data_IF_529029165178
#
_entry.id   IF_529029165178
#
_cell.length_a   1.000
_cell.length_b   1.000
_cell.length_c   1.000
_cell.angle_alpha   90.00
_cell.angle_beta   90.00
_cell.angle_gamma   90.00
#
_symmetry.space_group_name_H-M   'P 1'
#
loop_
_entity.id
_entity.type
_entity.pdbx_description
1 polymer ?
#
# COMPACT_ATOMS: atom_id res chain seq x y z
N UNK A 1 10.42 -19.45 8.68
CA UNK A 1 10.06 -20.56 9.52
C UNK A 1 8.86 -20.13 10.28
N UNK A 2 7.65 -20.02 9.78
CA UNK A 2 6.64 -19.44 10.59
C UNK A 2 5.82 -20.61 9.99
N UNK A 3 5.16 -21.00 8.82
CA UNK A 3 3.99 -21.86 8.45
C UNK A 3 4.18 -23.31 9.06
N UNK A 4 5.38 -23.54 9.56
CA UNK A 4 6.11 -25.48 10.03
C UNK A 4 5.88 -24.98 11.41
N UNK A 5 5.75 -24.40 12.27
CA UNK A 5 5.64 -23.92 13.78
C UNK A 5 4.06 -24.78 13.90
N UNK A 6 3.29 -24.17 13.38
CA UNK A 6 1.80 -25.05 13.70
C UNK A 6 1.56 -26.76 13.24
N UNK A 7 2.31 -26.56 12.25
CA UNK A 7 2.79 -27.69 11.86
C UNK A 7 2.57 -29.17 12.98
N UNK A 8 4.55 -28.86 13.64
CA UNK A 8 4.96 -29.25 14.49
C UNK A 8 4.99 -29.16 16.11
N UNK A 9 4.44 -27.50 16.39
CA UNK A 9 4.35 -27.03 17.97
C UNK A 9 3.03 -26.99 17.83
N UNK A 10 2.39 -26.84 19.15
CA UNK A 10 1.37 -26.14 20.04
C UNK A 10 1.64 -24.86 20.68
N UNK A 11 1.31 -23.82 21.01
CA UNK A 11 1.14 -22.60 21.67
C UNK A 11 0.68 -23.51 23.38
N UNK A 12 1.05 -23.91 24.30
CA UNK A 12 0.60 -23.90 25.78
C UNK A 12 0.46 -22.94 26.89
N UNK A 13 -0.76 -22.02 26.82
CA UNK A 13 -1.30 -21.14 27.46
C UNK A 13 -0.81 -21.27 28.25
N UNK A 14 -0.72 -21.93 29.74
CA UNK A 14 -0.27 -22.26 30.89
C UNK A 14 1.19 -22.01 31.17
N UNK A 15 1.97 -22.73 30.02
CA UNK A 15 3.60 -22.44 30.32
C UNK A 15 3.82 -21.71 29.67
N UNK A 16 2.97 -20.69 29.04
CA UNK A 16 3.43 -19.65 27.79
C UNK A 16 4.79 -20.04 27.15
N UNK A 17 4.58 -21.26 26.66
CA UNK A 17 5.80 -21.82 25.74
C UNK A 17 5.10 -22.66 24.28
N UNK A 18 6.00 -22.60 23.47
CA UNK A 18 5.72 -24.02 22.88
C UNK A 18 6.33 -25.47 23.09
N UNK A 19 5.09 -25.82 22.86
CA UNK A 19 5.35 -27.24 23.15
C UNK A 19 5.72 -28.48 21.73
N UNK A 20 6.49 -29.39 21.59
CA UNK A 20 5.81 -30.03 20.62
C UNK A 20 4.46 -30.94 20.68
N UNK A 21 4.13 -31.08 18.99
CA UNK A 21 3.32 -31.79 19.07
C UNK A 21 3.19 -33.65 19.76
N UNK A 22 2.41 -33.83 20.46
CA UNK A 22 2.41 -35.39 20.80
C UNK A 22 1.70 -36.21 20.28
N UNK A 23 0.36 -35.59 19.19
CA UNK A 23 0.16 -36.36 18.01
C UNK A 23 0.14 -35.91 16.55
N UNK A 24 0.09 -37.26 15.86
CA UNK A 24 0.01 -36.72 14.11
C UNK A 24 1.11 -37.70 13.78
N UNK A 25 1.28 -37.57 12.32
CA UNK A 25 2.08 -38.38 10.98
C UNK A 25 3.67 -38.18 12.30
N UNK A 26 4.30 -39.08 12.59
CA UNK A 26 5.86 -39.51 12.92
C UNK A 26 6.42 -38.14 11.40
N UNK A 27 7.33 -37.18 12.40
CA UNK A 27 8.59 -36.74 11.24
C UNK A 27 9.43 -37.59 10.91
N UNK A 28 9.45 -38.06 9.62
CA UNK A 28 10.57 -38.88 8.70
C UNK A 28 11.82 -39.15 9.17
N UNK A 29 12.00 -37.90 9.55
CA UNK A 29 13.60 -37.90 10.13
C UNK A 29 14.40 -37.20 11.77
N UNK A 30 13.09 -36.96 12.91
CA UNK A 30 13.04 -36.50 14.02
C UNK A 30 12.09 -37.77 14.69
N UNK A 31 12.81 -38.43 15.62
CA UNK A 31 12.21 -39.01 16.85
C UNK A 31 11.35 -38.14 17.99
N UNK A 32 10.07 -38.31 18.21
CA UNK A 32 9.49 -38.03 18.94
C UNK A 32 8.81 -36.18 18.54
N UNK A 33 9.12 -36.19 17.11
CA UNK A 33 7.87 -35.24 16.85
C UNK A 33 7.27 -35.48 15.44
N UNK A 34 5.72 -35.11 15.63
CA UNK A 34 4.38 -35.12 14.99
C UNK A 34 4.14 -33.99 14.05
N UNK A 35 3.90 -34.28 13.27
CA UNK A 35 3.03 -33.28 11.65
C UNK A 35 1.52 -33.43 11.92
N UNK A 36 1.42 -32.13 12.74
CA UNK A 36 -0.29 -32.44 12.62
C UNK A 36 -1.00 -32.40 11.45
N UNK A 37 -1.84 -33.35 11.40
CA UNK A 37 -3.24 -33.18 10.12
C UNK A 37 -3.64 -31.72 9.78
N UNK A 38 -3.90 -30.94 10.82
CA UNK A 38 -4.58 -29.75 10.75
C UNK A 38 -3.47 -28.66 10.39
N UNK A 39 -4.19 -27.60 9.33
CA UNK A 39 -3.33 -26.54 8.68
C UNK A 39 -3.77 -26.19 10.45
N UNK A 40 -2.52 -24.97 10.38
CA UNK A 40 -2.46 -23.65 11.33
C UNK A 40 -3.61 -22.80 10.53
N UNK A 41 -4.27 -21.90 10.74
CA UNK A 41 -4.43 -20.44 10.04
C UNK A 41 -3.75 -19.67 10.73
N UNK A 42 -3.37 -18.46 9.62
CA UNK A 42 -1.99 -17.73 9.92
C UNK A 42 -3.27 -16.61 9.34
N UNK A 43 -3.39 -15.44 10.32
CA UNK A 43 -4.38 -14.69 9.48
C UNK A 43 -3.99 -13.86 8.68
N UNK A 44 -5.08 -13.70 7.91
CA UNK A 44 -4.17 -12.75 6.35
C UNK A 44 -4.53 -11.47 6.99
N UNK A 45 -3.16 -10.88 6.20
CA UNK A 45 -3.11 -9.91 6.19
C UNK A 45 -3.39 -8.71 5.10
N UNK A 46 -4.03 -7.41 4.42
CA UNK A 46 -4.14 -6.99 3.39
C UNK A 46 -2.72 -6.32 3.31
N UNK A 47 -2.60 -6.10 2.27
CA UNK A 47 -1.41 -5.37 1.61
C UNK A 47 -2.00 -4.07 2.04
N UNK A 48 -2.87 -3.51 2.53
CA UNK A 48 -3.60 -2.05 2.83
C UNK A 48 -2.78 -1.70 4.07
N UNK A 49 -2.76 -2.85 4.85
CA UNK A 49 -2.11 -2.52 5.99
C UNK A 49 -0.69 -2.73 6.09
N UNK A 50 0.18 -1.71 5.31
CA UNK A 50 1.68 -2.03 5.09
C UNK A 50 2.34 -2.62 5.78
N UNK A 51 2.78 -1.74 6.61
CA UNK A 51 3.58 -2.31 8.31
C UNK A 51 3.27 -3.92 8.37
N UNK A 52 2.24 -4.33 9.02
CA UNK A 52 1.36 -5.46 9.01
C UNK A 52 1.63 -6.54 7.88
N UNK A 53 1.55 -5.98 6.65
CA UNK A 53 1.74 -7.47 5.60
C UNK A 53 3.04 -7.63 5.56
N UNK A 54 4.32 -6.22 5.33
CA UNK A 54 5.73 -6.77 5.30
C UNK A 54 6.44 -7.58 6.59
N UNK A 55 5.85 -6.61 8.01
CA UNK A 55 6.27 -7.57 8.77
C UNK A 55 5.94 -9.02 8.81
N UNK A 56 4.28 -9.48 8.43
CA UNK A 56 4.30 -10.52 7.93
C UNK A 56 5.44 -11.40 7.19
N UNK A 57 4.89 -10.76 5.77
CA UNK A 57 5.86 -11.45 4.98
C UNK A 57 7.29 -12.04 5.42
N UNK A 58 8.29 -11.10 6.67
CA UNK A 58 9.67 -11.29 6.83
C UNK A 58 9.56 -12.42 7.92
N UNK A 59 8.43 -12.46 8.76
CA UNK A 59 7.83 -13.69 9.69
C UNK A 59 8.10 -14.55 8.75
N UNK A 60 7.50 -15.06 8.01
CA UNK A 60 6.80 -16.20 7.25
C UNK A 60 8.50 -16.63 6.64
N UNK A 61 9.50 -15.61 6.11
CA UNK A 61 10.54 -15.95 5.20
C UNK A 61 11.86 -16.30 6.27
N UNK A 62 12.16 -15.17 7.17
CA UNK A 62 13.26 -14.95 8.01
C UNK A 62 13.08 -16.46 8.79
N UNK A 63 14.24 -17.30 9.33
CA UNK A 63 13.77 -18.13 10.59
C UNK A 63 14.56 -17.25 12.01
N UNK A 64 14.04 -17.73 12.76
CA UNK A 64 14.62 -17.56 14.54
C UNK A 64 14.65 -16.31 14.85
N UNK A 65 13.73 -15.47 14.10
CA UNK A 65 13.83 -13.82 14.52
C UNK A 65 14.20 -13.58 16.24
N UNK A 66 14.80 -12.66 16.63
CA UNK A 66 15.10 -12.87 17.92
C UNK A 66 14.92 -11.28 18.47
N UNK A 67 14.29 -10.35 17.80
CA UNK A 67 13.96 -8.97 17.78
C UNK A 67 13.36 -8.65 16.75
N UNK A 68 12.50 -7.39 16.12
CA UNK A 68 12.17 -6.79 15.10
C UNK A 68 13.24 -5.58 14.89
N UNK A 69 14.59 -5.94 15.49
CA UNK A 69 15.64 -5.22 13.80
C UNK A 69 16.58 -5.92 13.67
N UNK A 70 16.15 -7.55 13.99
CA UNK A 70 17.11 -8.56 13.55
C UNK A 70 16.01 -8.66 12.29
N UNK A 71 15.03 -8.81 12.17
CA UNK A 71 13.74 -8.96 11.04
C UNK A 71 14.17 -8.08 9.81
N UNK A 72 14.47 -6.58 10.20
CA UNK A 72 14.96 -5.58 9.58
C UNK A 72 16.18 -5.86 8.65
N UNK A 73 17.56 -6.74 9.41
CA UNK A 73 18.32 -6.76 9.05
C UNK A 73 19.14 -7.54 8.19
N UNK A 74 19.35 -7.05 7.07
CA UNK A 74 19.50 -8.60 5.98
C UNK A 74 21.23 -7.99 5.43
N UNK A 75 21.96 -9.14 5.34
CA UNK A 75 23.33 -8.82 4.91
C UNK A 75 24.06 -7.95 5.65
N UNK A 76 23.42 -8.12 7.20
CA UNK A 76 24.44 -7.06 8.12
C UNK A 76 23.86 -5.64 7.89
N UNK A 77 23.33 -5.17 7.33
CA UNK A 77 22.38 -4.41 7.38
C UNK A 77 21.27 -4.13 7.81
N UNK A 78 21.02 -2.68 8.63
CA UNK A 78 19.46 -2.68 9.44
C UNK A 78 19.14 -1.65 8.86
N UNK A 79 17.80 -1.94 8.29
CA UNK A 79 16.91 -1.06 7.29
C UNK A 79 15.84 -0.76 8.38
N UNK A 80 15.27 0.89 7.83
CA UNK A 80 14.68 1.37 8.28
C UNK A 80 13.07 0.99 8.24
N UNK A 81 12.68 0.33 7.26
CA UNK A 81 11.17 0.06 7.08
C UNK A 81 11.29 -1.51 7.13
N UNK A 82 10.47 -2.71 7.66
CA UNK A 82 10.23 -4.00 7.01
C UNK A 82 10.24 -4.28 5.16
N UNK A 83 9.67 -3.47 4.54
CA UNK A 83 9.51 -2.95 3.48
C UNK A 83 11.10 -3.38 3.02
N UNK A 84 11.91 -2.17 3.36
CA UNK A 84 12.93 -2.03 2.54
C UNK A 84 13.85 -3.43 2.95
N UNK A 85 13.69 -4.13 4.13
CA UNK A 85 14.00 -5.58 4.43
C UNK A 85 13.24 -6.62 3.36
N UNK A 86 12.38 -6.13 2.96
CA UNK A 86 11.63 -7.26 2.49
C UNK A 86 12.35 -7.64 1.05
N UNK A 87 12.57 -6.05 0.37
CA UNK A 87 13.03 -5.52 -1.04
C UNK A 87 14.40 -6.47 -1.00
N UNK A 88 15.51 -6.21 0.26
CA UNK A 88 16.55 -6.80 -0.14
C UNK A 88 16.60 -7.99 -0.08
N UNK A 89 15.69 -8.66 0.35
CA UNK A 89 15.37 -10.58 0.56
C UNK A 89 14.95 -10.62 -0.55
N UNK A 90 14.60 -10.11 -2.06
CA UNK A 90 14.11 -10.03 -2.83
C UNK A 90 12.50 -10.88 -2.51
N UNK A 91 11.82 -10.50 -1.61
CA UNK A 91 10.49 -11.33 -1.35
C UNK A 91 8.95 -10.31 -1.86
N UNK A 92 9.63 -9.54 -2.76
CA UNK A 92 8.33 -8.89 -3.02
C UNK A 92 8.24 -8.83 -4.95
N UNK A 93 7.13 -8.92 -5.09
CA UNK A 93 6.91 -9.20 -6.80
C UNK A 93 7.66 -7.60 -7.39
N UNK A 94 8.06 -8.26 -8.68
CA UNK A 94 8.35 -6.93 -9.46
C UNK A 94 7.36 -6.01 -9.75
N UNK A 95 7.72 -4.82 -9.50
CA UNK A 95 6.25 -3.64 -10.37
C UNK A 95 6.75 -3.50 -11.49
N UNK A 96 7.57 -4.03 -12.10
CA UNK A 96 7.87 -4.18 -13.94
C UNK A 96 6.41 -4.20 -14.75
N UNK A 97 5.46 -4.74 -14.45
CA UNK A 97 4.24 -4.68 -14.97
C UNK A 97 3.70 -3.35 -15.18
N UNK A 98 3.77 -2.44 -13.81
CA UNK A 98 2.92 -1.05 -13.79
C UNK A 98 3.86 0.04 -14.57
N UNK A 99 5.26 -0.64 -14.61
CA UNK A 99 6.26 0.22 -15.37
C UNK A 99 5.87 0.51 -16.60
N UNK A 100 5.71 -0.58 -17.11
CA UNK A 100 5.38 -1.14 -18.92
C UNK A 100 3.53 0.01 -18.58
N UNK A 101 3.16 -0.55 -18.10
CA UNK A 101 1.62 -0.14 -18.20
C UNK A 101 1.62 1.36 -18.26
N UNK A 102 2.01 2.00 -17.37
CA UNK A 102 2.38 3.37 -17.47
C UNK A 102 3.29 4.11 -19.00
N UNK A 103 4.25 3.46 -19.34
CA UNK A 103 5.23 3.42 -20.17
C UNK A 103 3.62 3.49 -21.76
N UNK A 104 2.95 2.29 -21.94
CA UNK A 104 1.98 2.35 -22.71
C UNK A 104 1.10 3.91 -22.71
N UNK A 105 0.88 4.06 -21.41
CA UNK A 105 -0.29 5.11 -20.97
C UNK A 105 0.52 6.33 -21.49
N UNK A 106 1.95 6.58 -21.37
CA UNK A 106 2.10 8.15 -21.93
C UNK A 106 2.44 8.15 -22.99
N UNK A 107 2.74 6.90 -23.96
CA UNK A 107 2.57 7.18 -25.68
C UNK A 107 1.34 7.52 -25.76
N UNK A 108 -0.04 6.60 -25.20
CA UNK A 108 -1.15 6.80 -25.98
C UNK A 108 -2.53 7.60 -25.45
N UNK A 109 -2.25 8.03 -24.31
CA UNK A 109 -3.55 9.03 -23.47
C UNK A 109 -3.29 10.00 -22.86
N UNK A 110 -4.30 10.65 -22.54
CA UNK A 110 -3.93 12.30 -22.10
C UNK A 110 -3.54 12.35 -20.58
N UNK A 111 -2.80 12.86 -20.14
CA UNK A 111 -2.22 12.97 -18.74
C UNK A 111 -3.18 12.67 -17.83
N UNK A 112 -4.84 13.43 -18.03
CA UNK A 112 -5.78 13.16 -17.15
C UNK A 112 -6.13 11.66 -17.14
N UNK A 113 -6.30 10.41 -18.23
CA UNK A 113 -6.02 9.32 -17.66
C UNK A 113 -5.08 8.72 -17.79
N UNK A 114 -3.93 9.07 -17.72
CA UNK A 114 -2.46 8.70 -16.94
C UNK A 114 -2.39 8.87 -15.38
N UNK A 115 -2.70 10.00 -14.81
CA UNK A 115 -3.23 10.45 -13.71
C UNK A 115 -4.33 9.33 -12.76
N UNK A 116 -5.85 9.37 -13.67
CA UNK A 116 -6.59 8.44 -13.11
C UNK A 116 -5.93 6.78 -12.95
N UNK A 117 -5.16 6.43 -13.89
CA UNK A 117 -4.50 5.05 -14.10
C UNK A 117 -3.64 4.97 -13.04
N UNK A 118 -2.73 6.16 -12.79
CA UNK A 118 -1.81 5.70 -11.18
C UNK A 118 -2.69 5.74 -9.74
N UNK A 119 -3.65 6.30 -10.29
CA UNK A 119 -4.83 6.46 -8.98
C UNK A 119 -5.23 5.03 -8.53
N UNK A 120 -5.91 4.52 -9.45
CA UNK A 120 -5.96 3.40 -9.29
C UNK A 120 -5.15 2.25 -9.18
N UNK A 121 -3.81 2.38 -9.79
CA UNK A 121 -2.39 1.52 -9.07
C UNK A 121 -2.48 1.37 -7.86
N UNK A 122 -2.19 2.35 -7.45
CA UNK A 122 -2.12 3.04 -6.21
C UNK A 122 -2.74 2.44 -5.25
N UNK A 123 -4.49 2.69 -5.43
CA UNK A 123 -5.17 2.64 -4.19
C UNK A 123 -5.77 0.85 -4.42
N UNK A 124 -5.21 -0.02 -5.60
CA UNK A 124 -5.85 -1.19 -5.64
C UNK A 124 -4.94 -2.03 -5.79
N UNK A 125 -3.58 -2.03 -6.37
CA UNK A 125 -2.46 -2.84 -6.62
C UNK A 125 -1.72 -2.78 -5.71
N UNK A 126 -1.46 -1.57 -5.07
CA UNK A 126 -0.20 -1.31 -3.55
C UNK A 126 1.05 -1.49 -4.31
N UNK A 127 1.14 -0.63 -5.37
CA UNK A 127 2.94 -1.02 -6.19
C UNK A 127 3.82 -0.52 -4.88
N UNK A 128 4.98 -1.15 -4.62
CA UNK A 128 6.00 -1.03 -3.54
C UNK A 128 6.97 0.43 -4.33
N UNK A 129 7.11 0.44 -5.47
CA UNK A 129 8.02 1.60 -5.95
C UNK A 129 6.99 2.40 -6.40
N UNK A 130 5.35 3.26 -5.90
CA UNK A 130 5.21 4.15 -5.97
C UNK A 130 5.80 5.57 -6.30
N UNK A 131 6.97 5.76 -5.58
CA UNK A 131 7.47 7.25 -5.82
C UNK A 131 8.33 7.09 -7.38
N UNK A 132 8.80 5.72 -7.29
CA UNK A 132 9.80 6.01 -8.67
C UNK A 132 8.76 5.90 -9.65
N UNK A 133 7.90 5.26 -9.81
CA UNK A 133 7.15 5.31 -10.40
C UNK A 133 6.25 6.91 -11.12
N UNK A 134 5.87 7.66 -9.96
CA UNK A 134 6.08 8.80 -10.15
C UNK A 134 7.18 9.51 -10.82
N UNK A 135 8.12 9.59 -10.09
CA UNK A 135 9.57 10.04 -10.71
C UNK A 135 9.40 10.01 -12.11
N UNK A 136 9.54 8.98 -12.74
CA UNK A 136 9.21 8.51 -14.00
C UNK A 136 8.38 9.13 -14.83
N UNK A 137 7.18 9.24 -14.57
CA UNK A 137 5.91 9.54 -15.34
C UNK A 137 5.44 10.76 -15.10
N UNK A 138 5.94 11.68 -13.74
CA UNK A 138 5.25 12.92 -13.30
C UNK A 138 5.31 14.02 -14.23
N UNK A 139 5.99 14.15 -15.67
CA UNK A 139 6.05 14.66 -16.84
C UNK A 139 4.88 14.65 -18.08
N UNK A 140 4.86 12.90 -17.81
CA UNK A 140 3.38 12.62 -18.56
C UNK A 140 2.06 13.39 -18.19
N UNK A 141 1.99 13.03 -16.89
CA UNK A 141 0.89 13.74 -15.80
C UNK A 141 0.75 15.01 -15.95
N UNK A 142 1.78 15.83 -15.91
CA UNK A 142 1.90 17.04 -15.74
C UNK A 142 2.04 18.12 -17.09
N UNK A 143 1.72 17.62 -18.16
CA UNK A 143 1.55 18.01 -19.39
C UNK A 143 0.48 18.86 -19.71
N UNK A 144 -0.69 18.43 -19.23
CA UNK A 144 -1.74 19.70 -19.68
C UNK A 144 -1.52 20.52 -18.87
N UNK A 145 -1.24 20.80 -17.50
CA UNK A 145 -0.66 21.52 -16.88
C UNK A 145 -0.11 22.72 -16.94
N UNK A 146 0.91 22.35 -17.99
CA UNK A 146 2.11 22.60 -18.68
C UNK A 146 1.42 23.51 -19.94
N UNK A 147 0.75 22.80 -20.64
CA UNK A 147 0.37 23.56 -21.30
C UNK A 147 -0.88 24.61 -21.61
N UNK A 148 -1.50 24.54 -20.31
CA UNK A 148 -2.34 25.71 -19.52
C UNK A 148 -2.04 27.11 -19.05
N UNK A 149 -0.66 26.35 -18.40
CA UNK A 149 -0.13 27.69 -18.11
C UNK A 149 1.44 28.64 -18.64
N UNK A 150 1.64 27.83 -19.78
CA UNK A 150 2.10 28.48 -20.93
C UNK A 150 1.02 29.47 -22.04
N UNK A 151 -0.49 28.93 -22.21
CA UNK A 151 -1.28 29.55 -22.66
C UNK A 151 -1.48 30.79 -21.98
N UNK A 152 -1.64 30.73 -20.67
CA UNK A 152 -2.25 32.34 -19.92
C UNK A 152 -1.14 33.06 -19.11
N UNK A 153 -0.12 32.84 -19.24
CA UNK A 153 0.98 33.80 -18.54
C UNK A 153 1.72 34.16 -20.11
N UNK A 154 1.21 34.07 -21.19
CA UNK A 154 2.38 34.16 -22.46
C UNK A 154 3.61 33.92 -22.66
N UNK A 155 4.36 33.03 -21.84
CA UNK A 155 5.65 32.87 -21.42
C UNK A 155 6.08 31.52 -22.02
N UNK A 156 6.09 31.60 -23.12
CA UNK A 156 6.66 29.99 -24.38
C UNK A 156 7.25 29.08 -24.05
N UNK A 157 8.34 30.03 -23.16
CA UNK A 157 9.78 29.13 -22.69
C UNK A 157 9.96 28.39 -21.14
N UNK A 158 9.14 28.82 -20.78
CA UNK A 158 8.13 27.39 -18.66
C UNK A 158 8.90 26.57 -19.33
N UNK A 159 9.76 25.85 -18.43
CA UNK A 159 9.90 24.37 -18.35
C UNK A 159 8.97 23.91 -17.02
N UNK A 160 8.78 22.70 -16.77
CA UNK A 160 8.41 22.13 -15.64
C UNK A 160 8.97 22.90 -14.38
N UNK A 161 8.08 22.68 -13.37
CA UNK A 161 8.17 23.59 -12.17
C UNK A 161 7.76 22.76 -11.27
N UNK A 162 8.29 22.58 -9.68
CA UNK A 162 7.81 21.93 -8.61
C UNK A 162 6.51 22.45 -8.52
N UNK A 163 5.67 23.50 -8.43
CA UNK A 163 4.52 24.07 -7.98
C UNK A 163 3.59 23.11 -9.14
N UNK A 164 4.01 23.04 -10.55
CA UNK A 164 3.16 22.12 -11.53
C UNK A 164 3.26 20.64 -10.98
N UNK A 165 3.80 20.34 -10.58
CA UNK A 165 3.79 18.84 -10.08
C UNK A 165 3.00 18.96 -8.80
N UNK A 166 3.30 19.47 -7.91
CA UNK A 166 2.63 19.57 -6.56
C UNK A 166 1.13 19.53 -7.28
N UNK A 167 0.47 20.48 -8.33
CA UNK A 167 -0.61 20.15 -8.56
C UNK A 167 -1.14 19.20 -8.96
N UNK A 168 -0.71 18.92 -10.30
CA UNK A 168 -0.83 17.14 -10.36
C UNK A 168 -0.83 16.08 -9.24
N UNK A 169 -0.03 16.31 -8.45
CA UNK A 169 -0.26 15.41 -6.90
C UNK A 169 -1.59 15.79 -6.20
N UNK A 170 -2.09 16.86 -6.30
CA UNK A 170 -3.32 17.37 -5.96
C UNK A 170 -4.10 16.69 -6.33
N UNK A 171 -4.05 16.37 -7.79
CA UNK A 171 -5.41 15.90 -8.63
C UNK A 171 -5.14 13.92 -8.39
N UNK A 172 -3.89 13.53 -8.65
CA UNK A 172 -3.89 12.56 -8.19
C UNK A 172 -4.89 12.19 -6.66
N UNK A 173 -4.57 12.73 -5.44
CA UNK A 173 -4.59 12.93 -4.14
C UNK A 173 -5.95 12.68 -4.30
N UNK A 174 -6.93 13.89 -5.07
CA UNK A 174 -8.17 13.78 -5.04
C UNK A 174 -9.24 12.34 -5.40
N UNK A 175 -8.27 11.77 -6.44
CA UNK A 175 -8.77 10.72 -7.27
C UNK A 175 -8.39 9.47 -5.90
N UNK A 176 -7.23 9.84 -5.44
CA UNK A 176 -6.76 8.08 -4.30
C UNK A 176 -8.10 8.53 -2.97
N UNK A 177 -8.42 9.54 -2.71
CA UNK A 177 -9.50 10.30 -2.04
C UNK A 177 -10.68 9.89 -2.09
N UNK A 178 -11.03 10.29 -3.03
CA UNK A 178 -12.35 9.42 -4.40
C UNK A 178 -12.38 8.25 -4.02
N UNK A 179 -11.52 7.15 -4.28
CA UNK A 179 -11.41 5.77 -4.77
C UNK A 179 -11.43 4.81 -3.59
N UNK A 180 -10.46 5.34 -2.67
CA UNK A 180 -10.31 4.31 -1.41
C UNK A 180 -10.59 5.42 0.16
N UNK A 181 -10.93 6.64 0.07
CA UNK A 181 -10.86 7.54 1.24
C UNK A 181 -9.73 7.79 2.32
N UNK A 182 -8.18 7.19 1.42
CA UNK A 182 -7.11 7.70 1.52
C UNK A 182 -6.47 8.78 1.37
N UNK A 183 -5.49 9.46 2.12
CA UNK A 183 -4.59 10.47 1.25
C UNK A 183 -3.07 9.57 0.15
N UNK A 184 -2.71 10.47 -0.58
CA UNK A 184 -1.36 9.76 -0.93
C UNK A 184 -0.31 8.88 -0.15
N UNK A 185 0.14 9.74 1.28
CA UNK A 185 0.98 10.02 2.32
C UNK A 185 0.92 7.95 2.50
N UNK A 186 -0.41 7.64 2.88
CA UNK A 186 -0.83 6.37 2.51
C UNK A 186 -0.04 4.90 1.59
N UNK A 187 -0.06 5.73 0.61
CA UNK A 187 0.65 5.05 -0.53
C UNK A 187 2.36 4.71 -1.08
N UNK A 188 2.95 6.11 0.20
CA UNK A 188 4.43 6.16 0.08
C UNK A 188 4.77 7.20 -0.40
N UNK A 189 3.90 7.99 -1.22
CA UNK A 189 3.53 9.12 -2.00
C UNK A 189 3.56 10.47 -1.11
N UNK A 190 4.66 11.54 -1.60
CA UNK A 190 4.37 12.88 -0.49
C UNK A 190 2.92 13.34 -0.91
N UNK A 191 2.46 14.04 0.52
CA UNK A 191 1.70 14.79 0.54
C UNK A 191 1.83 15.78 -0.45
N UNK A 192 1.10 16.28 -1.29
CA UNK A 192 0.68 17.46 -1.28
C UNK A 192 0.75 18.84 -1.08
N UNK A 193 1.59 19.87 -1.50
CA UNK A 193 1.26 21.54 -0.82
C UNK A 193 -0.02 21.80 -1.34
N UNK A 194 -1.23 22.11 -0.25
CA UNK A 194 -2.78 22.42 -0.54
C UNK A 194 -2.72 23.71 -0.02
N UNK A 195 -3.03 25.00 -0.83
CA UNK A 195 -3.49 25.96 0.25
C UNK A 195 -4.70 26.19 0.64
N UNK A 196 -4.99 26.44 1.70
CA UNK A 196 -5.98 26.44 2.86
C UNK A 196 -7.76 26.61 2.08
N UNK A 197 -7.43 27.34 1.16
CA UNK A 197 -9.01 27.12 -0.06
C UNK A 197 -9.28 26.19 -0.20
N UNK A 198 -8.34 24.82 -0.89
CA UNK A 198 -8.66 23.56 -1.43
C UNK A 198 -8.83 22.70 -0.79
N UNK A 199 -8.55 22.79 0.65
CA UNK A 199 -9.12 21.77 1.81
C UNK A 199 -10.67 22.06 1.94
N UNK A 200 -10.94 23.32 2.31
CA UNK A 200 -12.20 23.83 2.30
C UNK A 200 -13.45 23.06 0.94
N UNK A 201 -12.79 23.63 0.08
CA UNK A 201 -13.64 22.76 -1.06
C UNK A 201 -13.67 21.37 -1.08
N UNK A 202 -12.47 20.69 -0.51
CA UNK A 202 -12.95 18.81 -0.64
C UNK A 202 -13.71 18.64 0.61
N UNK A 203 -13.48 19.36 1.69
CA UNK A 203 -13.50 18.57 2.82
C UNK A 203 -15.42 18.98 2.39
N UNK A 204 -15.59 20.16 1.86
CA UNK A 204 -17.15 20.58 1.24
C UNK A 204 -17.79 19.32 0.61
N UNK A 205 -17.08 18.55 -0.55
CA UNK A 205 -17.13 17.82 -1.47
C UNK A 205 -17.47 16.18 -0.54
N UNK A 206 -16.82 15.95 0.11
CA UNK A 206 -16.86 15.10 1.06
C UNK A 206 -18.32 15.13 1.71
N UNK A 207 -18.45 16.29 2.19
CA UNK A 207 -19.40 16.13 3.19
C UNK A 207 -20.92 16.39 2.39
N UNK A 208 -21.02 16.36 0.74
CA UNK A 208 -21.74 16.32 -0.22
C UNK A 208 -21.99 15.00 -0.58
N UNK A 209 -21.54 13.99 -0.38
CA UNK A 209 -20.88 12.52 -0.56
C UNK A 209 -21.60 11.84 0.56
N UNK A 210 -22.89 11.62 1.18
CA UNK A 210 -23.64 10.97 2.15
C UNK A 210 -24.15 9.65 1.36
N UNK A 211 -24.39 8.78 1.72
CA UNK A 211 -25.48 7.77 0.74
C UNK A 211 -26.37 8.22 1.54
N UNK A 212 -28.04 9.31 0.64
CA UNK A 212 -28.59 9.60 1.12
C UNK A 212 -29.71 8.67 1.36
N UNK A 213 -29.92 7.37 0.40
CA UNK A 213 -31.23 6.49 1.01
C UNK A 213 -30.58 5.76 2.26
N UNK A 214 -29.48 5.35 2.95
CA UNK A 214 -29.03 4.88 3.88
C UNK A 214 -29.54 5.85 5.15
N UNK A 215 -29.44 7.22 4.93
CA UNK A 215 -29.43 8.66 5.91
C UNK A 215 -31.27 8.98 5.41
N UNK A 216 -31.93 8.26 4.69
CA UNK A 216 -33.48 8.60 4.50
C UNK A 216 -33.96 6.86 5.79
N UNK A 217 -32.95 5.90 5.64
CA UNK A 217 -33.50 4.84 5.85
C UNK A 217 -33.12 4.90 7.23
N UNK A 218 -31.83 5.44 8.25
CA UNK A 218 -32.15 5.58 9.62
C UNK A 218 -32.92 6.61 9.82
N UNK A 219 -33.25 7.61 9.47
CA UNK A 219 -34.34 8.84 9.77
C UNK A 219 -35.64 8.13 9.95
N UNK A 220 -36.05 7.09 9.00
CA UNK A 220 -37.45 6.43 9.21
C UNK A 220 -37.51 5.39 10.46
N UNK A 221 -36.41 4.67 10.41
CA UNK A 221 -36.21 3.69 11.52
C UNK A 221 -35.66 4.63 13.19
N UNK A 222 -35.48 5.94 13.32
CA UNK A 222 -35.03 6.27 14.50
C UNK A 222 -36.48 7.41 14.88
N UNK A 223 -37.53 7.63 14.28
CA UNK A 223 -38.41 8.61 15.17
C UNK A 223 -39.25 7.14 15.90
N UNK A 224 -39.39 7.69 17.33
CA UNK A 224 -39.86 7.32 18.20
C UNK A 224 -41.45 7.33 18.11
N UNK A 225 -42.13 6.58 17.86
CA UNK A 225 -43.56 6.07 18.35
C UNK A 225 -44.04 7.17 18.88
#
# INVERSE_FOLDING_TARGET
MYADVPRYFTWNKSSKKWELRKQGKPHPSITGIFKAKTLGRLYTVHPKQRECFYLRLLLGNVPGPTSFEFLRTVNGRVFNTYQDACRELQLLEDDNHWDLTLADAALTSTPNNIRQLFAIILTTCYPWQAQTLWEKYKNCMTEDILHRIRQTDQCRNIDYTPEMYNEALVLIEDLCVLISNLPLNHYGMPSPDRPATDLVNTDLQREKQYDHDNLATIIVNSEPL
#
